data_IF_997731053055
#
_entry.id   IF_997731053055
#
_cell.length_a   1.000
_cell.length_b   1.000
_cell.length_c   1.000
_cell.angle_alpha   90.00
_cell.angle_beta   90.00
_cell.angle_gamma   90.00
#
_symmetry.space_group_name_H-M   'P 1'
#
loop_
_entity.id
_entity.type
_entity.pdbx_description
1 polymer ?
#
# COMPACT_ATOMS: atom_id res chain seq x y z
N UNK A 1 13.96 -26.96 -11.89
CA UNK A 1 12.82 -27.87 -10.81
C UNK A 1 12.14 -26.98 -9.74
N UNK A 2 11.39 -27.30 -9.48
CA UNK A 2 10.51 -26.90 -8.72
C UNK A 2 10.67 -26.53 -7.63
N UNK A 3 11.56 -25.44 -6.49
CA UNK A 3 11.63 -25.52 -5.03
C UNK A 3 10.16 -25.55 -3.96
N UNK A 4 9.13 -25.43 -4.95
CA UNK A 4 8.03 -25.98 -3.96
C UNK A 4 7.78 -27.57 -3.09
N UNK A 5 7.31 -27.22 -2.21
CA UNK A 5 6.56 -28.51 -1.56
C UNK A 5 5.79 -28.93 -2.12
N UNK A 6 5.61 -30.24 -1.81
CA UNK A 6 4.09 -30.62 -2.18
C UNK A 6 3.10 -30.48 -1.17
N UNK A 7 1.91 -29.69 -1.45
CA UNK A 7 0.91 -29.59 -0.50
C UNK A 7 0.10 -30.89 -0.70
N UNK A 8 -0.32 -30.97 0.23
CA UNK A 8 -1.27 -32.75 0.25
C UNK A 8 -2.95 -31.81 0.95
N UNK A 9 -3.92 -31.99 0.62
CA UNK A 9 -4.99 -31.40 1.09
C UNK A 9 -5.97 -32.86 1.82
N UNK A 10 -6.63 -33.05 3.20
CA UNK A 10 -6.89 -34.42 2.96
C UNK A 10 -6.54 -35.78 2.66
N UNK A 11 -5.32 -35.85 2.55
CA UNK A 11 -4.50 -37.02 1.93
C UNK A 11 -4.40 -37.17 0.83
N UNK A 12 -4.66 -36.11 -0.57
CA UNK A 12 -4.65 -35.74 -2.08
C UNK A 12 -3.98 -34.75 -2.07
N UNK A 13 -2.70 -35.20 -2.99
CA UNK A 13 -2.02 -34.42 -3.52
C UNK A 13 -2.80 -32.99 -4.28
N UNK A 14 -2.31 -31.88 -3.79
CA UNK A 14 -3.17 -30.88 -4.41
C UNK A 14 -2.42 -29.43 -5.08
N UNK A 15 -2.13 -29.87 -6.58
CA UNK A 15 -1.66 -28.58 -7.40
C UNK A 15 -1.87 -27.11 -7.50
N UNK A 16 -3.19 -26.69 -6.91
CA UNK A 16 -3.81 -25.30 -7.00
C UNK A 16 -3.16 -24.62 -6.37
N UNK A 17 -3.53 -23.41 -6.46
CA UNK A 17 -3.11 -22.12 -5.42
C UNK A 17 -3.68 -21.97 -3.77
N UNK A 18 -2.49 -22.51 -2.82
CA UNK A 18 -3.52 -22.45 -1.47
C UNK A 18 -4.46 -21.18 -1.23
N UNK A 19 -4.19 -20.13 -1.81
CA UNK A 19 -4.86 -18.79 -1.37
C UNK A 19 -6.65 -19.03 -1.63
N UNK A 20 -6.70 -20.45 -2.70
CA UNK A 20 -7.86 -20.65 -2.73
C UNK A 20 -8.56 -22.25 -1.37
N UNK A 21 -7.74 -22.23 -0.35
CA UNK A 21 -8.20 -22.65 0.65
C UNK A 21 -8.59 -22.02 1.62
N UNK A 22 -9.75 -21.64 2.29
CA UNK A 22 -10.05 -20.60 2.93
C UNK A 22 -9.36 -21.27 4.45
N UNK A 23 -8.68 -20.31 5.30
CA UNK A 23 -7.48 -20.80 6.16
C UNK A 23 -8.33 -21.14 7.73
N UNK A 24 -9.98 -20.34 7.63
CA UNK A 24 -11.02 -20.73 8.71
C UNK A 24 -11.02 -22.09 8.54
N UNK A 25 -11.33 -22.74 7.68
CA UNK A 25 -11.25 -24.19 7.25
C UNK A 25 -10.18 -25.54 7.35
N UNK A 26 -9.32 -24.72 7.48
CA UNK A 26 -8.03 -25.65 7.84
C UNK A 26 -8.34 -26.08 9.77
N UNK A 27 -8.14 -27.16 9.95
CA UNK A 27 -7.94 -27.80 11.31
C UNK A 27 -6.58 -27.79 12.24
N UNK A 28 -5.69 -28.74 11.04
CA UNK A 28 -4.43 -28.52 11.21
C UNK A 28 -3.41 -28.63 9.98
N UNK A 29 -2.15 -28.36 10.13
CA UNK A 29 -1.04 -28.29 8.85
C UNK A 29 0.04 -29.23 9.46
N UNK A 30 0.88 -29.59 9.02
CA UNK A 30 1.79 -30.78 9.20
C UNK A 30 2.57 -30.31 8.42
N UNK A 31 4.04 -30.38 8.54
CA UNK A 31 5.06 -29.92 7.77
C UNK A 31 5.93 -31.36 8.33
N UNK A 32 6.09 -31.95 6.51
CA UNK A 32 7.09 -33.65 6.51
C UNK A 32 8.10 -32.69 6.04
N UNK A 33 9.62 -33.25 6.50
CA UNK A 33 10.69 -32.66 5.91
C UNK A 33 11.63 -33.86 5.86
N UNK A 34 11.43 -34.68 5.94
CA UNK A 34 12.19 -35.99 6.36
C UNK A 34 12.19 -36.99 5.21
N UNK A 35 13.11 -37.97 5.03
CA UNK A 35 12.59 -38.79 4.37
C UNK A 35 11.68 -39.96 4.60
N UNK A 36 10.51 -39.46 5.78
CA UNK A 36 9.13 -40.18 5.71
C UNK A 36 8.04 -38.97 4.16
N UNK A 37 8.64 -38.29 3.91
CA UNK A 37 7.88 -37.52 2.72
C UNK A 37 8.68 -38.13 1.01
N UNK A 38 9.76 -38.48 1.25
CA UNK A 38 9.97 -39.10 0.39
C UNK A 38 9.22 -40.59 0.20
N UNK A 39 9.48 -41.48 1.36
CA UNK A 39 8.86 -42.64 1.42
C UNK A 39 7.04 -42.82 0.90
N UNK A 40 6.56 -41.52 1.20
CA UNK A 40 4.71 -41.54 0.99
C UNK A 40 4.74 -40.75 -0.24
N UNK A 41 5.32 -40.12 -0.76
CA UNK A 41 4.55 -39.35 -1.78
C UNK A 41 5.71 -38.95 -3.29
N UNK A 42 7.51 -40.20 -3.37
CA UNK A 42 8.60 -40.51 -3.66
C UNK A 42 9.35 -39.15 -4.15
N UNK A 43 9.65 -38.85 -5.53
CA UNK A 43 9.80 -38.07 -5.98
C UNK A 43 9.59 -36.58 -6.21
N UNK A 44 8.29 -36.78 -5.95
CA UNK A 44 7.22 -34.99 -5.58
C UNK A 44 7.37 -34.91 -4.25
N UNK A 45 7.77 -35.62 -3.20
CA UNK A 45 8.04 -34.98 -1.77
C UNK A 45 9.62 -35.04 -1.75
N UNK A 46 10.54 -34.53 -2.43
CA UNK A 46 12.61 -34.29 -2.07
C UNK A 46 12.10 -32.43 -1.95
N UNK A 47 11.40 -31.77 -1.51
CA UNK A 47 11.67 -30.49 -1.72
C UNK A 47 10.41 -30.21 -0.51
N UNK A 48 10.04 -31.56 0.64
CA UNK A 48 9.18 -31.51 1.43
C UNK A 48 7.56 -31.58 0.91
N UNK A 49 6.56 -32.24 2.37
CA UNK A 49 5.17 -32.27 2.15
C UNK A 49 4.68 -31.46 3.19
N UNK A 50 3.96 -30.27 2.62
CA UNK A 50 2.97 -29.47 3.41
C UNK A 50 1.63 -30.61 3.83
N UNK A 51 1.52 -31.36 4.64
CA UNK A 51 0.01 -31.92 4.76
C UNK A 51 -1.42 -30.88 4.75
N UNK A 52 -2.25 -30.81 4.89
CA UNK A 52 -3.58 -30.07 5.38
C UNK A 52 -4.74 -31.03 5.13
N UNK A 53 -4.90 -30.78 6.83
CA UNK A 53 -6.29 -31.47 7.27
C UNK A 53 -7.67 -30.37 7.61
N UNK A 54 -8.42 -30.69 6.52
CA UNK A 54 -9.68 -29.79 6.84
C UNK A 54 -10.59 -30.25 7.79
N UNK A 55 -10.97 -29.34 8.35
CA UNK A 55 -12.08 -29.58 9.34
C UNK A 55 -13.29 -30.53 8.81
N UNK A 56 -13.71 -31.78 9.48
CA UNK A 56 -14.68 -32.72 9.62
C UNK A 56 -16.05 -32.44 10.33
N UNK A 57 -16.84 -32.58 9.55
CA UNK A 57 -18.24 -33.15 11.17
C UNK A 57 -17.70 -33.58 11.88
N UNK A 58 -18.29 -32.45 13.45
CA UNK A 58 -17.89 -33.37 14.72
C UNK A 58 -19.32 -34.09 14.96
N UNK A 59 -18.90 -35.53 15.62
CA UNK A 59 -20.52 -35.78 16.34
C UNK A 59 -20.94 -35.26 17.25
N UNK A 60 -22.60 -35.08 16.98
CA UNK A 60 -23.28 -34.38 18.54
C UNK A 60 -24.24 -33.78 17.29
N UNK A 61 -24.74 -32.67 17.50
CA UNK A 61 -26.02 -32.25 17.15
C UNK A 61 -25.02 -30.91 16.10
N UNK A 62 -25.99 -30.57 14.99
CA UNK A 62 -25.85 -29.82 14.24
C UNK A 62 -25.19 -28.38 14.56
N UNK A 63 -24.16 -27.68 14.37
CA UNK A 63 -23.78 -26.54 14.58
C UNK A 63 -23.43 -25.30 13.78
N UNK A 64 -23.84 -24.59 13.78
CA UNK A 64 -23.82 -23.11 13.02
C UNK A 64 -22.87 -22.42 13.73
N UNK A 65 -22.11 -21.80 12.99
CA UNK A 65 -20.88 -21.14 13.31
C UNK A 65 -20.84 -19.85 12.46
N UNK A 66 -21.01 -18.79 12.86
CA UNK A 66 -21.16 -17.60 12.20
C UNK A 66 -19.79 -16.42 13.03
N UNK A 67 -18.91 -16.28 11.81
CA UNK A 67 -17.99 -15.24 12.42
C UNK A 67 -17.92 -14.06 11.72
N UNK A 68 -17.89 -13.06 12.25
CA UNK A 68 -17.29 -11.53 11.30
C UNK A 68 -16.51 -11.13 11.98
N UNK A 69 -15.57 -10.39 10.92
CA UNK A 69 -13.99 -9.60 11.31
C UNK A 69 -14.15 -8.10 10.47
N UNK A 70 -14.58 -7.20 11.00
CA UNK A 70 -14.58 -5.60 10.56
C UNK A 70 -13.56 -4.78 11.36
N UNK A 71 -12.54 -4.35 10.20
CA UNK A 71 -11.01 -3.73 10.62
C UNK A 71 -11.17 -2.07 9.69
N UNK A 72 -9.84 -1.33 9.86
CA UNK A 72 -9.54 -0.16 9.39
C UNK A 72 -8.53 -0.34 8.90
N UNK A 73 -7.67 -0.47 7.32
CA UNK A 73 -6.03 0.25 7.45
C UNK A 73 -5.89 1.43 6.74
N UNK A 74 -5.18 1.74 7.62
CA UNK A 74 -4.81 3.43 7.46
C UNK A 74 -3.07 2.98 7.36
N UNK A 75 -2.39 4.38 7.19
CA UNK A 75 -0.87 4.22 6.59
C UNK A 75 -0.21 4.53 8.62
N UNK A 76 0.55 3.17 8.16
CA UNK A 76 1.18 3.32 9.96
C UNK A 76 2.09 4.20 9.84
N UNK A 77 3.00 5.06 8.85
CA UNK A 77 4.51 5.38 9.12
C UNK A 77 3.71 7.25 8.35
N UNK A 78 3.48 7.81 9.79
CA UNK A 78 3.14 9.49 8.53
C UNK A 78 4.06 9.83 8.21
N UNK A 79 3.54 10.78 6.93
CA UNK A 79 4.12 11.27 5.95
C UNK A 79 4.94 13.01 6.96
N UNK A 80 6.03 12.83 6.14
CA UNK A 80 6.77 14.05 6.92
C UNK A 80 6.21 15.28 6.04
N UNK A 81 5.94 16.49 6.70
CA UNK A 81 5.13 18.02 6.61
C UNK A 81 5.96 18.20 5.23
N UNK A 82 5.39 18.30 3.95
CA UNK A 82 5.91 18.89 2.91
C UNK A 82 5.64 20.23 2.80
N UNK A 83 6.88 21.04 1.96
CA UNK A 83 6.26 22.31 1.84
C UNK A 83 4.84 22.90 1.12
N UNK A 84 4.43 23.83 1.10
CA UNK A 84 3.59 24.14 -0.08
C UNK A 84 4.40 24.93 -0.90
N UNK A 85 2.79 24.83 -2.54
CA UNK A 85 3.92 25.12 -3.57
C UNK A 85 4.20 26.97 -3.02
N UNK A 86 3.94 27.56 -2.42
CA UNK A 86 4.73 28.99 -2.54
C UNK A 86 6.01 28.87 -1.71
N UNK A 87 5.70 28.20 -0.79
CA UNK A 87 7.06 28.18 0.34
C UNK A 87 8.05 27.38 -0.48
N UNK A 88 7.66 26.73 -1.40
CA UNK A 88 8.78 25.86 -2.25
C UNK A 88 9.58 26.91 -3.29
N UNK A 89 8.98 27.57 -4.00
CA UNK A 89 8.69 28.98 -4.86
C UNK A 89 9.85 30.19 -3.94
N UNK A 90 9.42 30.23 -2.99
CA UNK A 90 10.30 31.22 -2.10
C UNK A 90 11.38 30.82 -1.24
N UNK A 91 11.36 29.58 -1.08
CA UNK A 91 12.87 29.00 -1.09
C UNK A 91 13.92 28.79 -2.11
N UNK A 92 12.98 28.26 -3.53
CA UNK A 92 13.98 28.53 -4.08
C UNK A 92 14.44 29.74 -4.83
N UNK A 93 13.85 31.05 -4.93
CA UNK A 93 13.85 32.13 -4.87
C UNK A 93 15.18 32.70 -3.66
N UNK A 94 14.44 32.30 -2.75
CA UNK A 94 16.16 33.04 -1.23
C UNK A 94 17.36 31.77 -1.96
N UNK A 95 17.23 30.84 -2.29
CA UNK A 95 18.35 30.09 -2.77
C UNK A 95 19.35 30.29 -4.11
N UNK A 96 18.58 30.94 -4.60
CA UNK A 96 18.93 31.71 -5.93
C UNK A 96 19.61 32.85 -5.25
N UNK A 97 18.97 33.76 -5.15
CA UNK A 97 19.44 35.24 -4.29
C UNK A 97 20.77 34.78 -3.65
N UNK A 98 20.80 34.21 -2.77
CA UNK A 98 21.74 34.02 -1.81
C UNK A 98 23.01 32.98 -2.67
N UNK A 99 22.47 32.31 -3.38
CA UNK A 99 23.85 31.77 -4.56
C UNK A 99 24.49 33.18 -5.27
N UNK A 100 23.70 33.65 -5.46
CA UNK A 100 23.96 35.03 -6.55
C UNK A 100 25.06 35.68 -5.55
N UNK A 101 24.70 36.07 -4.45
CA UNK A 101 25.62 37.22 -2.98
C UNK A 101 26.71 36.17 -3.15
N UNK A 102 26.66 35.08 -2.12
CA UNK A 102 27.39 34.72 -1.68
C UNK A 102 28.47 33.81 -2.35
N UNK A 103 27.41 33.39 -3.50
CA UNK A 103 28.77 32.51 -4.58
C UNK A 103 29.81 33.41 -5.80
N UNK A 104 28.74 34.47 -6.53
CA UNK A 104 28.96 34.77 -7.68
C UNK A 104 29.45 36.32 -7.03
N UNK A 105 29.35 36.91 -5.94
CA UNK A 105 29.32 38.17 -5.75
C UNK A 105 28.53 39.27 -6.10
N UNK A 106 27.68 39.29 -6.23
CA UNK A 106 26.34 40.20 -6.43
C UNK A 106 26.64 41.06 -5.46
N UNK A 107 26.10 42.30 -5.29
CA UNK A 107 25.13 42.92 -3.95
C UNK A 107 23.81 42.41 -4.07
N UNK A 108 22.98 42.89 -3.37
CA UNK A 108 21.93 42.38 -2.66
C UNK A 108 20.65 42.92 -3.66
N UNK A 109 20.45 43.85 -4.89
CA UNK A 109 19.74 44.26 -5.42
C UNK A 109 20.10 44.01 -6.36
N UNK A 110 20.84 43.74 -7.16
CA UNK A 110 21.43 43.21 -8.54
C UNK A 110 21.07 41.17 -8.65
N UNK A 111 21.73 40.82 -7.19
CA UNK A 111 21.41 38.96 -6.85
C UNK A 111 19.71 38.76 -6.36
N UNK A 112 18.98 39.79 -6.15
CA UNK A 112 17.41 39.94 -5.95
C UNK A 112 16.65 39.77 -7.73
N UNK A 113 17.10 40.89 -8.26
CA UNK A 113 16.70 41.00 -9.82
C UNK A 113 17.40 39.85 -10.59
N UNK A 114 18.60 39.26 -10.28
CA UNK A 114 18.93 38.23 -11.07
C UNK A 114 18.28 36.52 -10.69
N UNK A 115 17.97 36.71 -9.46
CA UNK A 115 17.13 35.42 -8.73
C UNK A 115 15.84 35.29 -9.45
N UNK A 116 15.21 36.49 -9.39
CA UNK A 116 13.89 37.00 -10.20
C UNK A 116 13.71 36.85 -11.88
N UNK A 117 14.78 37.01 -12.74
CA UNK A 117 14.75 36.79 -13.95
C UNK A 117 15.19 35.05 -14.41
N UNK A 118 15.50 34.53 -12.84
CA UNK A 118 16.42 32.74 -13.28
C UNK A 118 15.07 31.90 -12.37
N UNK A 119 13.70 32.70 -11.83
CA UNK A 119 13.05 31.34 -11.22
C UNK A 119 12.30 30.88 -12.37
N UNK A 120 11.94 31.01 -13.72
CA UNK A 120 11.88 30.77 -14.74
C UNK A 120 11.99 29.37 -15.06
N UNK A 121 13.45 29.80 -14.95
CA UNK A 121 14.13 28.51 -15.84
C UNK A 121 14.78 27.52 -15.18
N UNK A 122 14.67 28.23 -13.41
CA UNK A 122 15.15 26.92 -12.86
C UNK A 122 13.88 25.96 -12.24
N UNK A 123 12.86 26.64 -12.28
CA UNK A 123 11.43 25.94 -12.43
C UNK A 123 11.00 25.26 -13.42
N UNK A 124 11.22 25.15 -14.71
CA UNK A 124 11.20 24.06 -15.66
C UNK A 124 9.94 24.92 -16.67
N UNK A 125 10.35 26.62 -16.71
CA UNK A 125 9.31 27.40 -17.50
C UNK A 125 7.63 27.73 -17.18
N UNK A 126 7.22 28.77 -17.74
CA UNK A 126 6.06 28.87 -17.68
C UNK A 126 5.25 27.65 -18.03
N UNK A 127 5.64 26.74 -18.50
CA UNK A 127 4.48 25.18 -18.22
C UNK A 127 4.12 24.27 -16.83
N UNK A 128 5.39 24.72 -16.10
CA UNK A 128 5.34 24.28 -14.68
C UNK A 128 4.55 25.34 -14.02
N UNK A 129 4.59 26.59 -14.20
CA UNK A 129 4.16 27.50 -13.17
C UNK A 129 2.53 26.86 -12.93
N UNK A 130 2.34 26.88 -11.03
CA UNK A 130 1.08 26.24 -10.61
C UNK A 130 0.32 27.70 -10.35
N UNK A 131 0.76 28.86 -10.75
CA UNK A 131 -0.21 29.83 -10.15
C UNK A 131 -0.95 29.78 -10.94
N UNK A 132 -2.28 30.59 -10.82
CA UNK A 132 -3.21 31.05 -12.44
C UNK A 132 -2.99 32.37 -12.10
N UNK A 133 -2.74 33.58 -11.89
CA UNK A 133 -2.95 34.77 -11.41
C UNK A 133 -1.23 35.61 -11.88
N UNK A 134 -0.44 34.89 -11.29
CA UNK A 134 0.49 34.96 -11.23
C UNK A 134 1.66 34.75 -12.88
N UNK A 135 2.79 35.36 -13.61
CA UNK A 135 3.52 34.06 -14.27
C UNK A 135 4.93 34.03 -13.28
N UNK A 136 5.97 33.69 -13.54
CA UNK A 136 7.38 33.65 -13.06
C UNK A 136 7.99 34.43 -12.62
N UNK A 137 7.94 35.61 -13.91
CA UNK A 137 8.62 37.11 -13.66
C UNK A 137 8.00 37.99 -12.34
N UNK A 138 6.74 37.69 -11.91
CA UNK A 138 5.76 38.51 -11.41
C UNK A 138 5.23 37.93 -9.79
N UNK A 139 5.90 36.76 -9.83
CA UNK A 139 5.27 35.75 -8.49
C UNK A 139 6.01 36.32 -7.00
N UNK A 140 7.21 36.79 -7.07
CA UNK A 140 7.93 37.25 -6.67
C UNK A 140 7.52 39.15 -6.42
N UNK A 141 7.19 39.80 -5.40
CA UNK A 141 6.97 40.86 -4.85
C UNK A 141 7.98 41.53 -4.52
N UNK A 142 8.72 42.49 -6.02
CA UNK A 142 10.17 43.20 -5.61
C UNK A 142 10.19 44.05 -4.13
N UNK A 143 9.04 44.90 -3.74
CA UNK A 143 9.09 45.34 -2.73
C UNK A 143 9.29 44.55 -1.44
N UNK A 144 8.82 43.34 -1.19
CA UNK A 144 8.70 42.49 0.01
C UNK A 144 9.94 41.30 0.09
N UNK A 145 10.28 40.80 -1.31
CA UNK A 145 11.15 39.30 -2.04
C UNK A 145 10.47 38.39 -1.41
N UNK A 146 8.98 38.57 -1.69
CA UNK A 146 7.94 37.53 -0.43
C UNK A 146 7.20 37.06 -2.05
N UNK A 147 6.94 35.61 -2.00
CA UNK A 147 6.04 35.23 -2.98
C UNK A 147 4.27 36.03 -2.63
N UNK A 148 4.01 36.76 -3.60
CA UNK A 148 2.79 37.41 -3.59
C UNK A 148 1.59 36.93 -2.69
N UNK A 149 0.86 37.35 -1.45
CA UNK A 149 -0.15 36.58 -0.52
C UNK A 149 -1.39 36.17 -1.28
N UNK A 150 -1.51 37.00 -2.23
CA UNK A 150 -2.95 36.67 -3.31
C UNK A 150 -2.51 35.49 -4.47
N UNK A 151 -1.23 34.98 -4.46
CA UNK A 151 -0.94 33.94 -5.17
C UNK A 151 -1.81 32.81 -5.24
N UNK A 152 -2.89 32.16 -6.44
CA UNK A 152 -3.64 31.48 -6.40
C UNK A 152 -2.61 30.08 -7.06
N UNK A 153 -2.62 29.02 -6.43
CA UNK A 153 -2.83 27.60 -7.05
C UNK A 153 -3.48 27.04 -7.75
N UNK A 154 -2.93 26.80 -9.42
CA UNK A 154 -3.73 26.05 -9.90
C UNK A 154 -4.09 24.54 -9.65
N UNK A 155 -2.91 23.98 -8.88
CA UNK A 155 -3.17 22.57 -8.60
C UNK A 155 -2.23 22.72 -7.06
N UNK A 156 -2.78 21.82 -6.45
CA UNK A 156 -1.78 21.78 -5.09
C UNK A 156 -2.39 20.33 -4.65
N UNK A 157 -2.30 19.32 -5.62
CA UNK A 157 -2.20 18.17 -5.25
C UNK A 157 -1.34 17.37 -4.19
N UNK A 158 -1.75 16.02 -3.96
CA UNK A 158 -0.95 15.72 -2.87
C UNK A 158 -0.92 13.80 -3.12
N UNK A 159 -0.20 13.51 -4.44
CA UNK A 159 -0.06 12.31 -4.78
C UNK A 159 -0.48 11.09 -4.00
N UNK A 160 0.10 11.43 -3.09
CA UNK A 160 -0.37 10.46 -1.64
C UNK A 160 -1.52 10.25 -1.10
N UNK A 161 -2.05 11.28 -1.14
CA UNK A 161 -2.82 11.66 -0.92
C UNK A 161 -4.49 11.02 -2.14
N UNK A 162 -3.57 10.65 -2.96
CA UNK A 162 -4.86 10.46 -4.71
C UNK A 162 -4.39 8.40 -4.40
N UNK A 163 -3.20 8.35 -4.16
CA UNK A 163 -2.78 6.54 -4.07
C UNK A 163 -3.39 6.00 -2.81
N UNK A 164 -3.49 6.70 -1.96
CA UNK A 164 -3.64 6.51 -0.18
C UNK A 164 -5.15 6.62 0.20
N UNK A 165 -6.05 4.99 0.22
CA UNK A 165 -7.12 4.96 1.12
C UNK A 165 -6.94 5.15 2.66
N UNK A 166 -6.78 5.95 3.43
CA UNK A 166 -6.41 6.11 4.97
C UNK A 166 -7.26 5.18 5.69
N UNK A 167 -8.78 5.04 4.96
CA UNK A 167 -9.55 4.31 6.01
C UNK A 167 -10.17 3.38 5.31
N UNK A 168 -8.99 2.65 4.89
CA UNK A 168 -9.69 1.48 3.82
C UNK A 168 -10.56 0.36 4.47
N UNK A 169 -11.73 0.61 4.14
CA UNK A 169 -12.80 -0.65 5.20
C UNK A 169 -12.20 -2.01 4.94
N UNK A 170 -12.50 -3.10 5.94
CA UNK A 170 -12.24 -4.17 5.36
C UNK A 170 -13.47 -4.74 6.29
N UNK A 171 -13.83 -5.64 5.75
CA UNK A 171 -14.84 -6.86 6.99
C UNK A 171 -14.64 -8.04 6.19
N UNK A 172 -14.96 -9.18 6.70
CA UNK A 172 -14.95 -10.50 6.61
C UNK A 172 -16.00 -11.65 6.97
N UNK A 173 -17.03 -11.95 6.95
CA UNK A 173 -17.95 -13.30 6.93
C UNK A 173 -17.90 -14.25 6.90
N UNK A 174 -17.60 -15.54 7.65
CA UNK A 174 -17.59 -16.72 7.37
C UNK A 174 -18.85 -16.99 8.27
N UNK A 175 -19.44 -18.36 7.39
CA UNK A 175 -20.67 -18.89 8.10
C UNK A 175 -20.24 -20.41 7.86
N UNK A 176 -20.06 -21.52 8.80
CA UNK A 176 -19.99 -23.03 8.86
C UNK A 176 -21.04 -23.41 9.47
N UNK A 177 -21.72 -24.51 8.86
CA UNK A 177 -22.49 -25.50 9.29
C UNK A 177 -21.95 -27.06 9.20
N UNK A 178 -21.73 -27.30 10.51
CA UNK A 178 -21.40 -28.63 10.44
C UNK A 178 -22.22 -29.90 11.21
N UNK A 179 -22.22 -30.83 11.38
CA UNK A 179 -23.25 -31.88 11.94
C UNK A 179 -22.29 -33.17 11.48
N UNK A 180 -22.79 -34.10 12.54
CA UNK A 180 -22.66 -35.64 11.96
C UNK A 180 -23.88 -36.58 12.26
N UNK A 181 -24.86 -37.09 11.70
CA UNK A 181 -25.57 -38.66 11.80
C UNK A 181 -24.89 -39.80 12.16
N UNK A 182 -25.56 -40.69 12.48
CA UNK A 182 -25.37 -42.55 12.15
C UNK A 182 -24.74 -42.56 11.10
N UNK A 183 -24.91 -41.81 9.88
CA UNK A 183 -24.89 -42.39 8.77
C UNK A 183 -24.11 -41.41 7.84
N UNK A 184 -24.25 -39.81 8.31
CA UNK A 184 -23.38 -39.24 7.55
C UNK A 184 -23.40 -37.51 8.31
N UNK A 185 -21.29 -37.38 7.74
CA UNK A 185 -21.14 -36.68 8.03
C UNK A 185 -20.66 -35.15 7.46
N UNK A 186 -21.05 -34.10 7.68
CA UNK A 186 -21.35 -33.07 6.66
C UNK A 186 -20.56 -31.92 7.77
N UNK A 187 -20.01 -31.24 6.39
CA UNK A 187 -19.46 -29.91 6.70
C UNK A 187 -19.62 -28.98 5.71
N UNK A 188 -20.35 -27.65 5.85
CA UNK A 188 -20.50 -26.96 4.51
C UNK A 188 -19.69 -25.38 5.46
N UNK A 189 -19.06 -24.63 4.50
CA UNK A 189 -18.47 -23.34 5.00
C UNK A 189 -18.81 -22.16 3.68
N UNK A 190 -18.64 -20.93 4.43
CA UNK A 190 -19.34 -19.66 3.06
C UNK A 190 -18.30 -18.80 3.81
N UNK A 191 -17.48 -18.14 2.95
CA UNK A 191 -16.69 -17.11 3.18
C UNK A 191 -17.05 -15.92 1.92
N UNK A 192 -17.25 -14.55 2.97
CA UNK A 192 -17.20 -13.35 2.30
C UNK A 192 -15.88 -12.45 2.57
N UNK A 193 -15.22 -11.56 1.94
CA UNK A 193 -14.13 -10.95 2.06
C UNK A 193 -13.91 -9.89 1.26
N UNK A 194 -14.60 -8.46 1.69
CA UNK A 194 -14.55 -7.31 0.81
C UNK A 194 -13.18 -6.35 1.47
N UNK A 195 -12.63 -5.93 0.77
CA UNK A 195 -11.49 -4.95 1.34
C UNK A 195 -11.25 -3.59 0.21
N UNK A 196 -11.44 -2.33 0.69
CA UNK A 196 -10.81 -1.46 -0.38
C UNK A 196 -9.33 -0.97 -0.12
N UNK A 197 -8.82 -1.11 -1.40
CA UNK A 197 -8.09 -0.36 -1.35
C UNK A 197 -7.36 1.00 -1.48
#
# INVERSE_FOLDING_TARGET
ASQKPLYVVDGIPYDGDLSSINPADIESMTVLKDASAGALYGARGANGVVMINTKRGKEGKTSVTWRSTVGWSSRAIPEYDMVNQKDFVQLTYEALRNGYVFTSGYNWADAEAQARADLSSTLGGELYNPFKNYTWDNIIDPATGQVRADATSAWNERWMDALLNNNAFRHEHQLGLNGDTEKTKYMFSVGYLNEDG
#
